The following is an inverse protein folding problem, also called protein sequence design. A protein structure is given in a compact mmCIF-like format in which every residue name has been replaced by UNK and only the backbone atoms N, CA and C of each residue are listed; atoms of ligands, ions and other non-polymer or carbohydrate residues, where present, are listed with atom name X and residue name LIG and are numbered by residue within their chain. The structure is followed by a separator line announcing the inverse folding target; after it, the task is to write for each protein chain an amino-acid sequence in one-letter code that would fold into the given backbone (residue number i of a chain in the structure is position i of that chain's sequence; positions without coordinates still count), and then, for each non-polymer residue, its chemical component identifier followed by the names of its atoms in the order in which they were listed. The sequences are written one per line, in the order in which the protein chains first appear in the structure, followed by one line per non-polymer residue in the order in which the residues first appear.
data_IF_314809750175
#
_entry.id   IF_314809750175
#
_cell.length_a   1.000
_cell.length_b   1.000
_cell.length_c   1.000
_cell.angle_alpha   90.00
_cell.angle_beta   90.00
_cell.angle_gamma   90.00
#
_symmetry.space_group_name_H-M   'P 1'
#
loop_
_entity.id
_entity.type
_entity.pdbx_description
1 polymer ?
#
# COMPACT_ATOMS: atom_id res chain seq x y z
N UNK A 1 -5.18 28.42 -32.47
CA UNK A 1 -5.51 26.40 -32.68
C UNK A 1 -4.13 26.21 -31.85
N UNK A 2 -4.15 25.73 -30.25
CA UNK A 2 -2.79 24.32 -30.31
C UNK A 2 -3.51 24.37 -28.73
N UNK A 3 -4.00 22.79 -28.38
CA UNK A 3 -4.88 22.36 -27.52
C UNK A 3 -3.74 21.66 -26.43
N UNK A 4 -2.63 22.37 -26.46
CA UNK A 4 -1.81 21.30 -24.67
C UNK A 4 -1.38 22.07 -24.18
N UNK A 5 -1.63 23.48 -23.93
CA UNK A 5 -1.19 24.36 -23.04
C UNK A 5 -2.60 24.19 -21.82
N UNK A 6 -3.91 23.53 -21.80
CA UNK A 6 -4.68 23.92 -21.00
C UNK A 6 -5.12 22.54 -20.02
N UNK A 7 -4.20 21.26 -20.58
CA UNK A 7 -4.27 20.49 -19.67
C UNK A 7 -3.34 20.09 -18.48
N UNK A 8 -2.04 21.12 -18.59
CA UNK A 8 -0.83 20.61 -17.96
C UNK A 8 -1.34 21.37 -16.66
N UNK A 9 -2.17 22.71 -16.40
CA UNK A 9 -2.20 23.20 -15.08
C UNK A 9 -3.15 22.40 -14.53
N UNK A 10 -4.36 21.61 -14.86
CA UNK A 10 -5.42 20.91 -13.68
C UNK A 10 -4.57 20.44 -13.13
N UNK A 11 -3.60 19.33 -13.44
CA UNK A 11 -3.05 18.12 -12.54
C UNK A 11 -2.49 18.66 -11.09
N UNK A 12 -1.69 20.05 -10.87
CA UNK A 12 -0.66 20.48 -10.12
C UNK A 12 -1.15 21.62 -9.69
N UNK A 13 -2.38 21.27 -8.61
CA UNK A 13 -2.98 22.27 -7.36
C UNK A 13 -3.25 21.51 -6.40
N UNK A 14 -2.44 21.51 -5.09
CA UNK A 14 -2.85 20.43 -4.34
C UNK A 14 -4.16 21.18 -3.62
N UNK A 15 -5.21 22.16 -3.93
CA UNK A 15 -6.29 22.68 -3.52
C UNK A 15 -7.30 21.33 -4.62
N UNK A 16 -7.30 21.24 -5.62
CA UNK A 16 -8.36 20.48 -6.59
C UNK A 16 -8.19 18.92 -5.80
N UNK A 17 -7.08 18.27 -5.31
CA UNK A 17 -6.91 17.08 -4.57
C UNK A 17 -8.01 16.85 -3.71
N UNK A 18 -8.42 18.40 -2.74
CA UNK A 18 -8.86 18.00 -1.64
C UNK A 18 -10.19 18.47 -2.09
N UNK A 19 -10.53 19.51 -3.11
CA UNK A 19 -11.77 19.50 -3.45
C UNK A 19 -12.93 18.18 -4.04
N UNK A 20 -11.60 17.35 -4.46
CA UNK A 20 -12.49 16.02 -4.96
C UNK A 20 -12.37 14.80 -3.76
N UNK A 21 -11.92 15.16 -3.01
CA UNK A 21 -12.01 14.24 -1.59
C UNK A 21 -13.47 14.32 -0.72
N UNK A 22 -13.63 16.02 -0.96
CA UNK A 22 -14.63 16.59 -0.17
C UNK A 22 -15.83 15.95 -1.20
N UNK A 23 -15.77 16.28 -2.48
CA UNK A 23 -17.04 16.09 -2.70
C UNK A 23 -16.86 14.66 -3.12
N UNK A 24 -16.46 13.99 -3.32
CA UNK A 24 -16.38 12.16 -3.26
C UNK A 24 -16.98 11.82 -1.59
N UNK A 25 -16.47 12.34 -0.67
CA UNK A 25 -17.27 11.77 0.50
C UNK A 25 -18.74 12.41 0.41
N UNK A 26 -19.07 13.80 0.21
CA UNK A 26 -20.61 14.46 0.08
C UNK A 26 -21.22 13.67 -0.97
N UNK A 27 -20.50 13.06 -2.03
CA UNK A 27 -21.65 12.11 -2.77
C UNK A 27 -21.35 10.21 -2.24
N UNK A 28 -20.84 10.19 -1.95
CA UNK A 28 -20.67 8.95 -0.92
C UNK A 28 -21.94 8.95 0.42
N UNK A 29 -21.72 10.26 1.26
CA UNK A 29 -23.12 10.44 2.19
C UNK A 29 -23.97 10.75 1.38
N UNK A 30 -24.35 11.34 0.31
CA UNK A 30 -25.49 11.54 -0.16
C UNK A 30 -26.15 10.40 -0.76
N UNK A 31 -25.50 9.69 -1.68
CA UNK A 31 -26.18 8.11 -2.11
C UNK A 31 -26.57 7.24 -1.25
N UNK A 32 -25.61 7.06 0.17
CA UNK A 32 -25.69 6.26 1.50
C UNK A 32 -27.30 7.21 2.18
N UNK A 33 -27.59 8.33 2.30
CA UNK A 33 -28.58 8.60 2.71
C UNK A 33 -29.55 8.51 1.68
N UNK A 34 -29.68 8.79 0.29
CA UNK A 34 -30.59 8.29 -0.67
C UNK A 34 -30.97 7.05 -0.62
N UNK A 35 -30.00 5.99 -0.91
CA UNK A 35 -30.70 4.66 -0.70
C UNK A 35 -30.68 4.18 0.23
N UNK A 36 -30.78 4.78 1.68
CA UNK A 36 -31.31 4.08 2.78
C UNK A 36 -33.32 4.65 2.87
N UNK A 37 -32.96 6.31 2.48
CA UNK A 37 -34.33 6.94 2.35
C UNK A 37 -35.32 5.71 1.25
N UNK A 38 -34.91 5.47 0.45
CA UNK A 38 -35.56 4.35 -0.58
C UNK A 38 -36.18 2.72 -0.17
N UNK A 39 -35.17 2.85 0.77
CA UNK A 39 -35.46 1.06 1.46
C UNK A 39 -36.42 1.33 2.91
N UNK A 40 -36.16 2.29 3.35
CA UNK A 40 -36.96 2.62 4.28
C UNK A 40 -38.57 2.91 3.90
N UNK A 41 -38.96 2.90 2.47
CA UNK A 41 -40.27 2.61 2.21
C UNK A 41 -40.90 1.13 2.28
N UNK A 42 -39.72 0.04 2.26
CA UNK A 42 -40.08 -0.81 1.83
C UNK A 42 -40.00 -2.09 3.20
N UNK A 43 -39.00 -1.86 4.53
CA UNK A 43 -39.02 -2.84 5.39
C UNK A 43 -38.91 -2.72 6.67
N UNK A 44 -39.73 -3.11 7.28
CA UNK A 44 -40.29 -2.39 8.88
C UNK A 44 -39.21 -3.61 10.03
N UNK A 45 -37.54 -3.62 9.85
CA UNK A 45 -36.91 -3.62 10.46
C UNK A 45 -35.71 -2.73 10.85
N UNK A 46 -35.94 -3.07 12.00
CA UNK A 46 -34.72 -2.00 12.40
C UNK A 46 -33.42 -2.03 13.07
N UNK A 47 -32.01 -1.57 11.58
CA UNK A 47 -31.00 -1.93 11.21
C UNK A 47 -30.78 0.03 11.47
N UNK A 48 -30.66 0.49 12.92
CA UNK A 48 -30.16 1.82 12.85
C UNK A 48 -28.61 2.09 12.26
N UNK A 49 -28.30 2.30 11.15
CA UNK A 49 -26.86 2.77 10.60
C UNK A 49 -26.97 4.90 10.57
N UNK A 50 -27.57 4.98 11.73
CA UNK A 50 -27.13 6.14 11.81
C UNK A 50 -25.61 6.95 11.76
N UNK A 51 -24.93 8.10 11.10
CA UNK A 51 -23.74 7.96 11.60
C UNK A 51 -23.80 8.80 12.61
N UNK A 52 -22.85 7.68 13.80
CA UNK A 52 -22.30 7.90 14.69
C UNK A 52 -21.28 8.88 15.01
N UNK A 53 -21.40 9.76 15.85
CA UNK A 53 -19.75 10.02 15.82
C UNK A 53 -18.94 9.33 17.10
N UNK A 54 -19.32 8.95 17.39
CA UNK A 54 -18.72 7.23 18.52
C UNK A 54 -18.24 6.04 17.36
N UNK A 55 -18.97 6.06 16.16
CA UNK A 55 -18.49 5.07 15.53
C UNK A 55 -17.36 5.55 14.53
N UNK A 56 -17.37 7.26 14.14
CA UNK A 56 -15.87 7.89 13.59
C UNK A 56 -15.01 7.61 14.73
N UNK A 57 -14.92 7.71 15.75
CA UNK A 57 -13.72 7.55 16.85
C UNK A 57 -13.39 6.65 16.73
N UNK A 58 -14.13 5.07 16.42
CA UNK A 58 -13.97 3.99 16.89
C UNK A 58 -13.00 3.70 15.11
N UNK A 59 -13.43 4.20 13.70
CA UNK A 59 -12.37 3.95 12.90
C UNK A 59 -11.17 5.03 12.71
N UNK A 60 -11.07 6.61 13.43
CA UNK A 60 -10.42 7.05 14.13
C UNK A 60 -8.82 6.88 14.22
N UNK A 61 -9.11 5.70 15.58
CA UNK A 61 -8.06 5.02 16.44
C UNK A 61 -6.80 4.61 15.65
N UNK A 62 -7.46 3.66 14.69
CA UNK A 62 -6.62 3.06 13.28
C UNK A 62 -5.95 3.81 11.97
N UNK A 63 -7.25 4.47 12.26
CA UNK A 63 -6.96 5.67 10.96
C UNK A 63 -5.67 6.94 11.30
N UNK A 64 -5.75 6.72 12.58
CA UNK A 64 -4.23 7.97 13.09
C UNK A 64 -2.81 7.62 13.14
N UNK A 65 -3.21 5.63 13.34
CA UNK A 65 -1.86 5.00 13.55
C UNK A 65 -0.96 5.20 11.68
N UNK A 66 -2.48 4.62 11.32
CA UNK A 66 -1.96 4.68 9.40
C UNK A 66 -1.66 6.48 8.96
N UNK A 67 -2.03 7.11 9.19
CA UNK A 67 -1.49 8.61 8.81
C UNK A 67 -0.27 8.93 9.38
N UNK A 68 -0.36 8.65 10.49
CA UNK A 68 1.02 9.30 11.21
C UNK A 68 2.62 8.32 10.37
N UNK A 69 2.54 7.02 10.63
CA UNK A 69 3.23 6.03 9.82
C UNK A 69 3.19 6.84 8.24
N UNK A 70 2.52 6.94 7.53
CA UNK A 70 2.28 7.68 5.62
C UNK A 70 2.62 9.18 6.10
N UNK A 71 2.59 9.47 7.21
CA UNK A 71 3.22 11.27 7.52
C UNK A 71 4.88 11.18 7.29
N UNK A 72 5.41 9.88 8.37
CA UNK A 72 6.61 9.97 8.76
C UNK A 72 7.61 9.72 7.47
N UNK A 73 7.13 8.49 7.02
CA UNK A 73 7.27 8.01 5.41
C UNK A 73 7.40 9.29 4.43
N UNK A 74 6.56 9.27 4.47
CA UNK A 74 6.59 10.90 3.25
C UNK A 74 7.25 11.92 3.55
N UNK A 75 7.53 12.38 5.16
CA UNK A 75 8.66 13.56 5.62
C UNK A 75 10.03 12.96 5.34
N UNK A 76 10.61 12.03 5.41
CA UNK A 76 11.84 11.25 5.07
C UNK A 76 12.00 11.02 3.83
N UNK A 77 11.30 10.59 2.60
CA UNK A 77 10.98 10.77 1.64
C UNK A 77 11.50 11.95 1.00
N UNK A 78 10.83 13.09 1.20
CA UNK A 78 11.14 14.35 1.01
C UNK A 78 12.27 15.05 1.41
N UNK A 79 12.63 14.79 2.77
CA UNK A 79 13.44 15.02 3.17
C UNK A 79 15.36 14.27 1.94
N UNK A 80 15.36 13.20 2.03
CA UNK A 80 16.34 12.48 0.84
C UNK A 80 16.02 13.20 -0.53
N UNK A 81 14.89 13.42 -0.88
CA UNK A 81 14.42 13.90 -2.04
C UNK A 81 15.03 15.45 -2.61
N UNK A 82 15.06 16.09 -1.51
CA UNK A 82 15.40 17.60 -1.48
C UNK A 82 16.88 17.89 -1.60
N UNK A 83 17.44 16.48 -0.64
CA UNK A 83 18.87 16.70 -1.26
C UNK A 83 19.25 16.16 -2.71
N UNK A 84 18.66 15.26 -3.09
CA UNK A 84 18.93 14.66 -4.34
C UNK A 84 18.41 16.09 -5.67
N UNK A 85 17.56 16.59 -5.10
CA UNK A 85 17.22 18.22 -6.33
C UNK A 85 17.87 18.94 -6.12
N UNK A 86 18.73 19.53 -4.90
CA UNK A 86 19.43 20.23 -4.88
C UNK A 86 21.38 20.19 -5.09
N UNK A 87 21.62 18.91 -5.88
CA UNK A 87 22.21 18.61 -6.87
C UNK A 87 22.50 19.15 -8.05
N UNK A 88 21.38 19.64 -9.22
CA UNK A 88 20.98 20.37 -10.20
C UNK A 88 20.18 20.36 -11.02
N UNK A 89 19.83 21.38 -11.99
CA UNK A 89 18.49 21.08 -12.86
C UNK A 89 18.28 19.99 -13.20
N UNK A 90 19.78 18.85 -13.99
CA UNK A 90 19.79 17.73 -14.38
C UNK A 90 18.88 16.76 -13.85
N UNK A 91 19.71 16.44 -12.41
CA UNK A 91 19.21 15.56 -11.66
C UNK A 91 17.57 15.67 -11.06
N UNK A 92 17.35 16.86 -10.74
CA UNK A 92 15.69 17.13 -10.24
C UNK A 92 14.77 16.40 -11.58
N UNK A 93 15.31 17.01 -12.75
CA UNK A 93 14.48 16.46 -14.01
C UNK A 93 14.37 15.07 -14.26
N UNK A 94 15.73 14.31 -13.86
CA UNK A 94 15.89 12.94 -14.46
C UNK A 94 15.07 11.72 -12.86
N UNK A 95 15.33 12.97 -11.88
CA UNK A 95 14.50 12.08 -10.56
C UNK A 95 13.03 12.45 -10.70
N UNK A 96 12.16 13.22 -11.48
CA UNK A 96 10.76 13.70 -11.58
C UNK A 96 10.76 12.46 -12.89
N UNK A 97 11.55 12.15 -13.92
CA UNK A 97 10.97 11.24 -15.06
C UNK A 97 11.29 9.89 -14.55
N UNK A 98 12.07 9.61 -13.44
CA UNK A 98 12.40 8.26 -12.73
C UNK A 98 11.25 7.78 -11.92
N UNK A 99 10.87 9.03 -11.19
CA UNK A 99 9.39 8.78 -10.41
C UNK A 99 8.22 8.53 -11.45
N UNK A 100 8.16 9.20 -12.47
CA UNK A 100 6.63 8.96 -13.36
C UNK A 100 6.83 6.88 -13.67
N UNK A 101 8.38 6.79 -14.08
CA UNK A 101 8.21 5.24 -14.44
C UNK A 101 8.12 4.74 -13.88
N UNK A 102 8.58 5.21 -12.00
CA UNK A 102 8.40 3.70 -11.09
C UNK A 102 6.98 3.68 -10.72
N UNK A 103 6.20 5.16 -10.76
CA UNK A 103 4.55 4.83 -9.72
C UNK A 103 3.83 4.49 -11.29
N UNK A 104 4.22 4.45 -12.59
CA UNK A 104 3.41 4.46 -13.85
C UNK A 104 3.46 2.78 -13.85
N UNK A 105 4.52 2.18 -14.08
CA UNK A 105 4.61 0.73 -14.60
C UNK A 105 5.20 -0.17 -13.18
N UNK A 106 5.61 0.35 -12.10
CA UNK A 106 5.68 -0.44 -11.46
C UNK A 106 4.61 -0.80 -9.71
N UNK A 107 4.49 0.65 -9.68
CA UNK A 107 3.69 1.01 -8.36
C UNK A 107 2.26 0.43 -8.73
N UNK A 108 1.52 1.50 -9.32
CA UNK A 108 0.20 1.30 -9.76
C UNK A 108 -0.48 -0.23 -10.00
N UNK A 109 0.31 -1.22 -11.04
CA UNK A 109 -0.09 -2.28 -10.28
C UNK A 109 0.11 -3.29 -9.55
N UNK A 110 1.48 -3.21 -8.71
CA UNK A 110 1.75 -3.66 -7.58
C UNK A 110 0.50 -3.36 -6.74
N UNK A 111 -0.01 -2.19 -6.02
CA UNK A 111 -0.91 -1.94 -5.37
C UNK A 111 -2.02 -2.38 -5.54
N UNK A 112 -2.57 -2.55 -7.10
CA UNK A 112 -4.07 -3.10 -7.25
C UNK A 112 -4.02 -4.02 -7.24
N UNK A 113 -3.12 -5.13 -7.57
CA UNK A 113 -2.94 -6.33 -7.19
C UNK A 113 -2.56 -6.67 -5.52
N UNK A 114 -2.07 -6.04 -4.99
CA UNK A 114 -1.93 -5.88 -3.18
C UNK A 114 -3.55 -5.90 -2.95
N UNK A 115 -4.14 -4.60 -3.39
CA UNK A 115 -5.97 -4.36 -2.39
C UNK A 115 -6.29 -5.20 -2.94
N UNK A 116 -6.49 -6.59 -4.92
CA UNK A 116 -6.85 -7.49 -4.37
C UNK A 116 -6.87 -8.72 -3.76
N UNK A 117 -5.75 -9.10 -3.58
CA UNK A 117 -5.10 -10.08 -2.70
C UNK A 117 -5.82 -9.50 -1.07
N UNK A 118 -5.11 -8.52 -0.40
CA UNK A 118 -6.02 -8.06 0.37
C UNK A 118 -7.50 -8.77 0.91
N UNK A 119 -8.22 -8.28 0.12
CA UNK A 119 -9.66 -8.51 -0.11
C UNK A 119 -9.90 -10.28 -0.39
N UNK A 120 -9.13 -11.17 -0.76
CA UNK A 120 -9.27 -12.39 -0.69
C UNK A 120 -9.01 -12.84 0.68
N UNK A 121 -7.58 -12.53 1.01
CA UNK A 121 -6.74 -13.07 2.14
C UNK A 121 -7.91 -12.34 3.70
N UNK A 122 -8.44 -11.45 3.29
CA UNK A 122 -9.39 -10.83 4.72
C UNK A 122 -10.47 -11.39 4.69
N UNK A 123 -11.39 -12.05 3.58
CA UNK A 123 -12.55 -13.10 2.93
C UNK A 123 -12.37 -14.38 3.87
N UNK A 124 -10.85 -14.84 3.20
CA UNK A 124 -10.50 -16.87 3.63
C UNK A 124 -10.24 -16.33 5.51
N UNK A 125 -9.79 -15.65 5.92
CA UNK A 125 -9.42 -15.07 7.50
C UNK A 125 -10.89 -14.98 8.46
N UNK A 126 -11.55 -14.31 7.63
CA UNK A 126 -13.00 -13.52 7.88
C UNK A 126 -14.33 -14.81 7.90
N UNK A 127 -14.18 -15.85 7.48
CA UNK A 127 -14.87 -17.56 7.28
C UNK A 127 -13.81 -17.90 8.08
N UNK A 128 -12.57 -18.32 8.22
CA UNK A 128 -11.58 -19.37 9.50
C UNK A 128 -12.54 -18.39 10.94
N UNK A 129 -12.72 -17.39 11.19
CA UNK A 129 -12.51 -16.63 12.05
C UNK A 129 -13.86 -17.00 13.08
N UNK A 130 -14.85 -17.47 11.71
CA UNK A 130 -16.07 -16.87 11.91
C UNK A 130 -16.47 -19.17 11.95
N UNK A 131 -15.66 -20.14 11.60
CA UNK A 131 -15.93 -21.32 11.97
C UNK A 131 -15.36 -21.76 13.30
N UNK A 132 -14.04 -21.06 13.79
CA UNK A 132 -14.02 -21.35 15.21
C UNK A 132 -14.24 -20.81 16.09
N UNK A 133 -15.32 -19.32 15.96
CA UNK A 133 -15.73 -19.08 17.03
C UNK A 133 -15.15 -17.51 17.19
N UNK A 134 -15.79 -16.58 17.17
CA UNK A 134 -15.26 -15.20 17.55
C UNK A 134 -15.01 -14.92 18.81
N UNK A 135 -15.41 -16.08 19.83
CA UNK A 135 -15.49 -15.57 21.45
C UNK A 135 -13.74 -16.21 21.38
N UNK A 136 -13.40 -17.27 21.22
CA UNK A 136 -12.17 -17.80 20.98
C UNK A 136 -10.74 -16.84 21.12
N UNK A 137 -10.26 -16.26 21.86
CA UNK A 137 -9.14 -14.96 21.72
C UNK A 137 -8.09 -15.90 21.74
N UNK A 138 -7.49 -17.08 21.69
CA UNK A 138 -6.20 -18.14 21.46
C UNK A 138 -6.60 -19.25 20.23
N UNK A 139 -6.94 -18.96 19.36
CA UNK A 139 -7.35 -20.06 18.64
C UNK A 139 -5.94 -20.45 17.80
N UNK A 140 -5.93 -21.89 18.00
CA UNK A 140 -4.67 -22.87 17.16
C UNK A 140 -5.26 -23.08 15.71
N UNK A 141 -4.47 -22.55 14.73
CA UNK A 141 -4.51 -22.79 13.36
C UNK A 141 -3.63 -23.95 13.00
N UNK A 142 -4.42 -25.08 12.36
CA UNK A 142 -3.55 -26.16 11.91
C UNK A 142 -3.12 -25.68 10.46
N UNK A 143 -2.21 -26.47 9.92
CA UNK A 143 -0.91 -25.87 8.85
C UNK A 143 -1.91 -25.66 7.62
N UNK A 144 -2.90 -26.81 7.48
CA UNK A 144 -3.75 -26.71 6.38
C UNK A 144 -4.66 -25.16 6.50
N UNK A 145 -5.07 -25.10 7.86
CA UNK A 145 -5.83 -23.53 7.22
C UNK A 145 -5.42 -22.27 7.23
N UNK A 146 -3.68 -22.23 7.68
CA UNK A 146 -2.88 -21.08 7.23
C UNK A 146 -2.73 -21.38 5.83
N UNK A 147 -2.56 -22.38 5.16
CA UNK A 147 -2.08 -22.34 3.88
C UNK A 147 -3.20 -21.70 3.34
N UNK A 148 -4.80 -22.23 3.12
CA UNK A 148 -5.81 -21.88 2.92
C UNK A 148 -5.75 -20.30 3.19
N UNK A 149 -5.72 -19.36 3.86
CA UNK A 149 -5.43 -18.12 3.75
C UNK A 149 -4.26 -17.52 2.75
N UNK A 150 -3.21 -17.97 3.07
CA UNK A 150 -2.03 -17.81 2.63
C UNK A 150 -2.24 -17.42 1.02
N UNK A 151 -2.96 -18.28 0.58
CA UNK A 151 -2.88 -18.69 -0.59
C UNK A 151 -3.22 -17.69 -1.94
N UNK A 152 -4.04 -16.87 -1.68
CA UNK A 152 -4.10 -15.61 -2.51
C UNK A 152 -3.27 -14.95 -2.70
N UNK A 153 -2.54 -14.84 -1.46
CA UNK A 153 -1.22 -13.86 -0.90
C UNK A 153 0.01 -14.22 -2.44
N UNK A 154 0.04 -15.81 -2.15
CA UNK A 154 1.45 -16.49 -3.19
C UNK A 154 0.62 -16.40 -4.26
N UNK A 155 -0.37 -16.01 -5.20
CA UNK A 155 -0.89 -16.78 -6.05
C UNK A 155 -0.61 -15.09 -6.71
N UNK A 156 -1.12 -14.14 -6.19
CA UNK A 156 -0.50 -12.54 -6.60
C UNK A 156 0.53 -12.36 -6.33
N UNK A 157 1.50 -12.91 -5.63
CA UNK A 157 2.92 -13.00 -5.67
C UNK A 157 3.32 -13.60 -6.67
N UNK A 158 2.77 -14.94 -7.17
CA UNK A 158 3.89 -15.10 -8.48
C UNK A 158 3.17 -14.49 -9.63
N UNK A 159 1.79 -13.91 -10.43
CA UNK A 159 1.60 -12.90 -10.48
C UNK A 159 2.35 -11.53 -10.99
N UNK A 160 2.80 -11.05 -9.68
CA UNK A 160 3.79 -10.07 -9.76
C UNK A 160 5.02 -9.91 -10.39
N UNK A 161 5.46 -11.15 -10.18
CA UNK A 161 6.98 -12.04 -10.33
C UNK A 161 6.91 -11.86 -11.84
N UNK A 162 5.84 -12.84 -12.50
CA UNK A 162 5.59 -12.74 -13.69
C UNK A 162 5.65 -11.65 -14.91
N UNK A 163 4.61 -10.35 -13.90
CA UNK A 163 5.06 -9.18 -14.77
C UNK A 163 5.76 -8.40 -14.54
N UNK A 164 6.15 -8.14 -13.43
CA UNK A 164 7.50 -7.32 -12.93
C UNK A 164 8.80 -7.19 -13.28
N UNK A 165 8.92 -8.86 -13.56
CA UNK A 165 10.31 -9.16 -13.92
C UNK A 165 10.85 -9.15 -15.65
N UNK A 166 9.69 -9.33 -16.47
CA UNK A 166 10.06 -8.82 -17.68
C UNK A 166 10.06 -7.39 -17.96
N UNK A 167 9.18 -6.45 -17.06
CA UNK A 167 8.88 -5.34 -16.95
C UNK A 167 10.21 -4.62 -16.45
N UNK A 168 10.89 -4.64 -15.44
CA UNK A 168 12.36 -4.61 -15.62
C UNK A 168 13.11 -4.79 -16.13
N UNK A 169 13.16 -6.21 -16.81
CA UNK A 169 14.29 -6.53 -17.86
C UNK A 169 14.01 -5.32 -18.79
N UNK A 170 12.93 -5.52 -19.41
CA UNK A 170 12.57 -4.52 -20.62
C UNK A 170 12.90 -3.03 -20.43
N UNK A 171 12.70 -2.85 -19.30
CA UNK A 171 12.94 -1.24 -18.88
C UNK A 171 14.67 -1.05 -18.82
N UNK A 172 15.21 -1.84 -18.46
CA UNK A 172 16.75 -2.15 -18.18
C UNK A 172 17.38 -1.93 -19.15
N UNK A 173 17.42 -3.03 -20.15
CA UNK A 173 17.58 -3.50 -21.22
C UNK A 173 17.62 -1.93 -22.50
N UNK A 174 16.15 -1.87 -22.98
CA UNK A 174 15.48 -1.16 -23.87
C UNK A 174 14.80 0.10 -23.82
N UNK A 175 14.12 -0.02 -22.43
CA UNK A 175 13.36 1.05 -22.41
C UNK A 175 13.16 2.38 -21.95
N UNK A 176 14.18 2.30 -20.38
CA UNK A 176 14.19 3.43 -19.84
C UNK A 176 15.12 5.15 -20.33
N UNK A 177 16.31 4.63 -21.62
CA UNK A 177 16.90 5.80 -21.88
C UNK A 177 16.03 6.41 -23.12
N UNK A 178 15.40 5.74 -23.83
CA UNK A 178 14.33 6.28 -25.27
C UNK A 178 13.15 6.87 -24.22
N UNK A 179 12.97 6.32 -23.58
CA UNK A 179 11.46 6.62 -22.69
C UNK A 179 11.89 8.30 -21.36
N UNK A 180 13.03 7.75 -21.65
CA UNK A 180 13.48 9.08 -20.75
C UNK A 180 13.67 10.43 -21.70
N UNK A 181 14.32 9.82 -22.24
CA UNK A 181 14.56 10.92 -23.99
C UNK A 181 13.40 11.48 -24.38
N UNK A 182 12.21 10.75 -24.21
CA UNK A 182 10.84 11.34 -25.08
C UNK A 182 10.31 12.04 -24.00
N UNK A 183 10.44 11.90 -22.68
CA UNK A 183 9.79 13.12 -21.62
C UNK A 183 10.69 14.16 -21.25
N UNK A 184 12.27 14.15 -21.15
CA UNK A 184 13.07 15.13 -20.90
C UNK A 184 13.25 16.21 -22.19
N UNK A 185 13.71 15.36 -23.53
CA UNK A 185 13.91 16.11 -24.55
C UNK A 185 15.81 16.44 -24.49
N UNK A 186 16.18 15.61 -23.30
CA UNK A 186 17.59 16.26 -23.02
C UNK A 186 18.15 14.37 -22.90
N UNK A 187 19.46 14.45 -23.74
CA UNK A 187 20.46 13.08 -23.78
C UNK A 187 21.51 13.00 -22.28
N UNK A 188 21.42 13.80 -21.88
CA UNK A 188 22.03 13.86 -20.15
C UNK A 188 20.85 13.95 -19.53
N UNK A 189 19.86 13.95 -19.05
CA UNK A 189 18.94 13.78 -18.43
C UNK A 189 18.55 12.46 -18.27
N UNK A 190 18.55 11.84 -19.62
CA UNK A 190 17.80 10.39 -20.27
C UNK A 190 18.95 9.54 -19.94
N UNK A 191 20.10 10.09 -20.18
CA UNK A 191 21.34 9.17 -19.43
C UNK A 191 21.69 9.07 -18.04
N UNK A 192 21.33 9.87 -17.29
CA UNK A 192 21.14 9.67 -16.10
C UNK A 192 19.73 9.12 -15.25
N UNK A 193 18.89 9.22 -15.65
CA UNK A 193 17.31 8.46 -15.29
C UNK A 193 17.72 7.08 -15.71
N UNK A 194 18.59 6.56 -16.91
CA UNK A 194 18.49 5.21 -17.47
C UNK A 194 19.59 4.73 -16.34
N UNK A 195 21.14 5.50 -16.07
CA UNK A 195 21.56 4.76 -14.73
C UNK A 195 20.88 4.82 -13.49
N UNK A 196 20.37 5.92 -13.47
CA UNK A 196 19.51 5.78 -12.09
C UNK A 196 19.02 4.04 -11.81
N UNK A 197 17.60 4.30 -13.16
CA UNK A 197 16.71 3.01 -13.45
C UNK A 197 17.29 1.61 -13.03
N UNK A 198 18.66 1.40 -13.86
CA UNK A 198 19.50 0.36 -13.66
C UNK A 198 20.43 -0.30 -12.47
N UNK A 199 20.58 0.60 -11.41
CA UNK A 199 20.50 0.41 -10.16
C UNK A 199 19.78 0.12 -9.13
N UNK A 200 18.44 0.23 -9.12
CA UNK A 200 17.64 0.14 -8.27
C UNK A 200 16.15 -0.84 -9.15
N UNK A 201 16.18 -1.19 -10.29
CA UNK A 201 15.36 -1.90 -10.85
C UNK A 201 15.30 -3.60 -10.08
N UNK A 202 15.92 -3.96 -10.01
CA UNK A 202 16.07 -5.36 -8.87
C UNK A 202 15.41 -5.21 -7.55
N UNK A 203 15.52 -3.95 -7.02
CA UNK A 203 14.98 -3.96 -5.68
C UNK A 203 12.98 -3.79 -5.79
N UNK A 204 12.61 -3.26 -6.91
CA UNK A 204 11.32 -3.03 -7.35
C UNK A 204 10.89 -4.88 -7.71
N UNK A 205 11.47 -5.57 -7.44
CA UNK A 205 11.29 -7.11 -7.38
C UNK A 205 10.80 -7.28 -6.26
N UNK A 206 12.25 -6.91 -4.98
CA UNK A 206 11.60 -7.19 -3.93
C UNK A 206 10.69 -6.44 -2.86
N UNK A 207 10.25 -5.16 -3.61
CA UNK A 207 9.44 -4.47 -3.63
C UNK A 207 8.09 -4.69 -3.70
N UNK A 208 7.59 -5.43 -4.90
CA UNK A 208 6.48 -6.62 -5.05
C UNK A 208 5.96 -7.28 -4.22
N UNK A 209 7.27 -8.26 -3.89
CA UNK A 209 7.61 -9.57 -3.50
C UNK A 209 7.29 -9.47 -2.00
N UNK A 210 7.63 -8.03 -1.40
CA UNK A 210 7.14 -7.66 -0.19
C UNK A 210 5.87 -7.14 0.72
N UNK A 211 5.29 -6.12 -0.98
CA UNK A 211 4.09 -5.62 -0.69
C UNK A 211 2.98 -6.73 -0.83
N UNK A 212 3.19 -8.20 -1.57
CA UNK A 212 2.31 -9.07 -1.60
C UNK A 212 2.09 -9.80 0.03
N UNK A 213 3.37 -9.94 0.39
CA UNK A 213 3.56 -10.79 2.02
C UNK A 213 3.01 -9.88 3.09
N UNK A 214 3.22 -8.55 3.19
CA UNK A 214 2.21 -7.81 3.82
C UNK A 214 1.32 -7.87 3.81
N UNK A 215 0.45 -8.38 2.28
CA UNK A 215 -1.22 -8.27 2.49
C UNK A 215 -1.53 -9.38 3.73
N UNK A 216 -1.14 -9.95 3.77
CA UNK A 216 -1.48 -11.29 5.12
C UNK A 216 -1.18 -11.18 6.11
N UNK A 217 -0.45 -9.89 6.69
CA UNK A 217 -0.51 -9.58 8.20
C UNK A 217 -1.35 -8.47 8.22
N UNK A 218 -1.39 -7.54 6.63
CA UNK A 218 -2.59 -6.52 6.96
C UNK A 218 -4.00 -6.73 6.69
N UNK A 219 -3.72 -7.66 6.20
CA UNK A 219 -5.18 -8.84 6.46
C UNK A 219 -6.10 -9.27 8.00
N UNK A 220 -4.55 -10.02 8.78
CA UNK A 220 -4.95 -10.68 10.03
C UNK A 220 -4.72 -9.45 11.01
N UNK A 221 -3.93 -9.01 11.07
CA UNK A 221 -3.39 -7.65 11.87
C UNK A 221 -3.01 -6.38 11.62
N UNK A 222 -3.65 -5.87 11.20
CA UNK A 222 -2.74 -4.30 10.95
C UNK A 222 -1.85 -3.76 11.89
N UNK A 223 -1.95 -3.95 13.01
CA UNK A 223 -1.29 -3.25 13.97
C UNK A 223 0.10 -3.41 14.20
N UNK A 224 0.22 -4.90 13.49
CA UNK A 224 1.65 -5.32 13.67
C UNK A 224 2.50 -5.16 12.61
N UNK A 225 1.65 -4.97 11.31
CA UNK A 225 2.02 -4.34 10.10
C UNK A 225 2.75 -3.17 10.42
N UNK A 226 1.41 -1.95 10.92
CA UNK A 226 1.90 -0.20 10.97
C UNK A 226 3.43 -0.56 12.02
N UNK A 227 3.43 -0.99 13.32
CA UNK A 227 4.47 -0.73 13.92
C UNK A 227 6.03 -1.62 13.34
N UNK A 228 5.94 -2.53 12.44
CA UNK A 228 6.86 -3.17 11.95
C UNK A 228 7.56 -2.10 10.82
N UNK A 229 6.13 -1.84 9.99
CA UNK A 229 6.39 -0.35 8.68
C UNK A 229 7.47 0.77 9.52
N UNK A 230 6.94 1.00 10.08
CA UNK A 230 7.01 2.41 11.17
C UNK A 230 8.62 1.79 11.66
N UNK A 231 8.82 1.15 12.25
CA UNK A 231 10.18 0.51 12.99
C UNK A 231 11.08 0.40 11.41
N UNK A 232 11.01 0.19 10.35
CA UNK A 232 11.55 -0.27 9.63
C UNK A 232 12.26 0.55 8.98
N UNK A 233 11.35 2.07 8.96
CA UNK A 233 11.33 3.07 8.30
C UNK A 233 12.19 4.01 9.17
N UNK A 234 11.65 3.99 10.18
CA UNK A 234 12.88 4.96 11.42
C UNK A 234 13.93 4.03 11.39
N UNK A 235 14.50 2.89 11.98
CA UNK A 235 15.57 2.16 12.05
C UNK A 235 16.41 2.37 10.80
N UNK A 236 16.10 2.26 9.77
CA UNK A 236 17.02 1.96 8.18
C UNK A 236 16.52 3.42 7.80
N UNK A 237 15.69 4.28 7.11
CA UNK A 237 15.88 4.93 6.24
C UNK A 237 16.46 6.53 7.19
N UNK A 238 16.08 6.59 8.72
CA UNK A 238 16.56 8.14 9.07
C UNK A 238 18.12 7.97 9.65
N UNK A 239 18.74 6.67 9.80
CA UNK A 239 20.25 6.73 9.83
C UNK A 239 20.61 7.23 8.43
N UNK A 240 20.43 6.42 7.20
CA UNK A 240 20.59 6.60 6.05
C UNK A 240 20.51 8.29 5.33
N UNK A 241 19.70 9.03 5.94
CA UNK A 241 19.19 10.08 5.86
C UNK A 241 20.19 11.31 6.73
N UNK A 242 20.67 10.91 7.47
CA UNK A 242 21.87 11.67 8.41
C UNK A 242 22.98 11.65 7.65
N UNK A 243 23.38 9.99 7.51
CA UNK A 243 24.22 9.94 6.55
C UNK A 243 24.86 10.96 5.25
N UNK A 244 23.57 10.52 4.58
CA UNK A 244 23.64 11.70 3.30
C UNK A 244 23.14 12.89 3.40
N UNK A 245 23.01 12.97 4.66
CA UNK A 245 23.66 14.92 5.17
C UNK A 245 25.12 15.24 5.14
N UNK A 246 25.93 14.35 6.14
CA UNK A 246 26.99 14.64 6.92
C UNK A 246 28.26 14.24 5.59
N UNK A 247 27.88 13.33 4.76
CA UNK A 247 28.87 12.71 4.00
C UNK A 247 29.06 13.81 2.80
N UNK A 248 30.13 14.59 2.45
CA UNK A 248 30.08 15.87 1.42
C UNK A 248 30.26 15.04 -0.64
N UNK A 249 28.91 14.70 -0.66
CA UNK A 249 29.00 13.93 -1.88
C UNK A 249 29.19 14.82 -2.84
N UNK A 250 30.15 14.04 -3.29
CA UNK A 250 30.89 14.40 -4.83
C UNK A 250 29.57 13.73 -6.18
N UNK A 251 29.18 14.73 -6.67
CA UNK A 251 28.29 14.45 -7.53
C UNK A 251 28.37 13.34 -8.91
N UNK A 252 29.20 12.70 -8.70
CA UNK A 252 29.53 11.28 -9.22
C UNK A 252 29.87 10.04 -8.29
N UNK A 253 29.58 10.48 -7.00
CA UNK A 253 29.79 9.12 -6.35
C UNK A 253 28.13 9.28 -5.16
N UNK A 254 27.38 10.59 -5.76
CA UNK A 254 26.30 10.78 -5.00
C UNK A 254 24.74 9.62 -4.92
N UNK A 255 24.83 9.39 -6.20
CA UNK A 255 24.08 8.01 -6.38
C UNK A 255 24.02 7.01 -6.16
N UNK A 256 25.21 6.59 -6.01
CA UNK A 256 25.71 5.02 -5.23
C UNK A 256 24.87 4.94 -3.49
N UNK A 257 24.85 6.08 -2.70
CA UNK A 257 24.80 6.15 -1.55
C UNK A 257 22.83 6.07 -1.57
N UNK A 258 22.75 7.34 -2.78
CA UNK A 258 20.92 7.41 -2.19
C UNK A 258 20.72 6.17 -3.21
N UNK A 259 21.08 4.98 -4.42
CA UNK A 259 20.91 3.90 -4.56
C UNK A 259 20.91 2.95 -3.49
N UNK A 260 21.49 3.26 -2.19
CA UNK A 260 21.69 2.25 -1.42
C UNK A 260 20.96 2.60 -0.19
N UNK A 261 20.22 3.72 -0.06
CA UNK A 261 19.23 4.22 1.03
C UNK A 261 17.81 3.73 0.52
N UNK A 262 17.74 4.02 -0.73
CA UNK A 262 16.73 3.55 -1.53
C UNK A 262 16.26 1.95 -2.33
N UNK A 263 17.27 1.37 -2.23
CA UNK A 263 17.27 0.26 -2.71
C UNK A 263 17.39 -0.45 -1.89
N UNK A 264 18.44 -0.39 -0.75
CA UNK A 264 18.43 -1.18 0.73
C UNK A 264 17.33 -1.11 1.42
N UNK A 265 16.14 0.04 1.43
CA UNK A 265 15.14 0.22 2.31
C UNK A 265 14.27 -0.96 2.18
N UNK A 266 14.37 -1.30 0.82
CA UNK A 266 13.26 -2.15 0.05
C UNK A 266 13.22 -3.52 0.27
N UNK A 267 14.76 -3.54 0.42
CA UNK A 267 15.08 -4.78 0.61
C UNK A 267 14.93 -5.25 2.30
N UNK A 268 15.81 -4.33 2.85
CA UNK A 268 15.61 -4.48 4.61
C UNK A 268 14.36 -4.85 4.97
N UNK A 269 13.17 -3.79 4.19
CA UNK A 269 11.58 -4.34 4.57
C UNK A 269 11.20 -5.52 4.00
N UNK A 270 11.74 -6.17 2.77
CA UNK A 270 11.15 -7.83 2.80
C UNK A 270 11.65 -8.62 3.42
N UNK A 271 12.75 -8.55 4.28
CA UNK A 271 13.55 -9.28 5.16
C UNK A 271 12.90 -9.67 6.53
N UNK A 272 12.40 -7.86 6.56
CA UNK A 272 11.11 -7.94 7.91
C UNK A 272 9.77 -8.16 7.77
N UNK A 273 9.34 -8.39 7.00
CA UNK A 273 8.45 -8.76 6.43
C UNK A 273 8.36 -10.40 6.47
N UNK A 274 9.39 -10.57 6.00
CA UNK A 274 9.66 -12.55 6.13
C UNK A 274 9.76 -12.99 7.69
N UNK A 275 10.73 -11.76 8.34
CA UNK A 275 10.55 -12.48 9.58
C UNK A 275 9.44 -12.20 10.42
N UNK A 276 8.67 -11.22 10.23
CA UNK A 276 7.60 -11.06 10.63
C UNK A 276 5.95 -12.15 10.91
N UNK A 277 6.48 -12.36 9.26
CA UNK A 277 5.39 -13.08 9.23
C UNK A 277 5.35 -14.50 9.52
N UNK A 278 6.56 -15.02 9.67
CA UNK A 278 7.51 -16.28 10.01
C UNK A 278 6.88 -16.38 11.43
N UNK A 279 7.22 -15.42 12.14
CA UNK A 279 6.63 -15.06 13.70
C UNK A 279 5.13 -14.83 13.49
N UNK A 280 4.29 -14.32 13.12
CA UNK A 280 2.97 -14.72 12.92
C UNK A 280 2.33 -15.84 12.78
N UNK A 281 3.21 -16.60 11.91
CA UNK A 281 2.51 -18.09 11.73
C UNK A 281 2.99 -19.29 12.49
N UNK A 282 4.17 -18.56 12.99
CA UNK A 282 4.36 -19.78 14.54
C UNK A 282 3.71 -19.68 15.88
N UNK A 283 3.05 -18.28 16.22
CA UNK A 283 2.03 -17.38 17.26
C UNK A 283 1.06 -17.95 16.82
N UNK A 284 0.38 -18.12 15.57
CA UNK A 284 -0.96 -18.56 15.51
C UNK A 284 -0.73 -20.09 15.49
N UNK A 285 0.08 -21.02 15.05
CA UNK A 285 0.43 -22.56 15.29
C UNK A 285 0.38 -22.91 16.21
N UNK A 286 1.23 -21.87 17.51
CA UNK A 286 1.22 -22.19 19.14
C UNK A 286 -0.03 -21.63 20.11
N UNK A 287 -0.57 -21.19 19.11
CA UNK A 287 -2.02 -20.57 19.94
C UNK A 287 -1.71 -19.11 20.60
N UNK A 288 -0.54 -19.47 20.78
CA UNK A 288 -0.40 -17.58 21.47
C UNK A 288 -0.59 -16.72 21.62
N UNK A 289 -1.19 -16.59 20.34
CA UNK A 289 -2.15 -15.26 19.32
C UNK A 289 -3.09 -14.58 20.43
N UNK A 290 -3.09 -13.82 21.17
CA UNK A 290 -4.02 -12.85 21.74
C UNK A 290 -4.89 -11.93 20.25
N UNK A 291 -6.20 -12.84 19.94
CA UNK A 291 -6.89 -11.86 18.98
C UNK A 291 -7.98 -10.97 20.05
N UNK A 292 -8.20 -9.84 19.02
CA UNK A 292 -8.90 -8.84 19.90
C UNK A 292 -10.42 -9.69 19.77
N UNK A 293 -11.19 -9.63 20.47
CA UNK A 293 -12.70 -9.97 20.37
C UNK A 293 -12.82 -8.94 19.51
N UNK A 294 -13.44 -9.03 18.61
CA UNK A 294 -14.66 -7.86 17.83
C UNK A 294 -16.05 -7.82 18.94
N UNK A 295 -16.10 -6.59 19.08
CA UNK A 295 -16.73 -6.54 20.50
C UNK A 295 -18.36 -6.42 19.80
N UNK A 296 -19.59 -6.51 20.59
CA UNK A 296 -20.95 -7.30 20.12
C UNK A 296 -21.52 -6.40 19.21
N UNK A 297 -20.76 -5.44 19.16
CA UNK A 297 -21.57 -4.33 17.77
C UNK A 297 -20.73 -5.02 16.64
N UNK A 298 -20.31 -5.79 16.46
CA UNK A 298 -19.95 -6.80 14.82
C UNK A 298 -20.75 -7.85 14.52
N UNK A 299 -21.61 -8.64 15.31
CA UNK A 299 -22.17 -9.53 15.39
C UNK A 299 -23.12 -9.57 15.16
N UNK A 300 -23.70 -8.48 14.92
CA UNK A 300 -25.33 -7.84 14.26
C UNK A 300 -24.81 -7.30 12.80
N UNK A 301 -24.19 -6.93 12.41
CA UNK A 301 -23.54 -7.01 11.10
C UNK A 301 -23.30 -7.98 10.08
N UNK A 302 -22.98 -9.09 10.82
CA UNK A 302 -22.76 -10.43 10.40
C UNK A 302 -23.96 -10.93 10.11
N UNK A 303 -25.10 -11.18 11.19
CA UNK A 303 -26.35 -11.69 10.97
C UNK A 303 -27.09 -10.65 9.98
N UNK A 304 -27.05 -9.42 9.51
CA UNK A 304 -27.88 -8.84 8.74
C UNK A 304 -27.33 -8.85 7.26
N UNK A 305 -25.57 -9.76 7.25
CA UNK A 305 -25.47 -10.27 6.02
C UNK A 305 -26.22 -11.52 5.32
N UNK A 306 -26.30 -11.91 6.26
CA UNK A 306 -27.00 -13.80 6.04
C UNK A 306 -28.30 -13.74 5.85
N UNK A 307 -28.95 -12.63 6.25
CA UNK A 307 -30.41 -12.33 6.26
C UNK A 307 -30.97 -11.59 5.01
N UNK A 308 -29.82 -10.91 4.53
CA UNK A 308 -30.16 -10.12 2.85
C UNK A 308 -29.99 -11.13 1.81
N UNK A 309 -29.10 -12.32 2.47
CA UNK A 309 -28.50 -13.68 0.98
C UNK A 309 -29.67 -14.56 1.06
N UNK A 310 -30.27 -14.75 1.80
CA UNK A 310 -31.30 -16.24 1.90
C UNK A 310 -32.60 -15.52 1.69
N UNK A 311 -32.63 -14.23 0.88
CA UNK A 311 -34.13 -13.79 0.55
C UNK A 311 -33.95 -13.20 -1.22
N UNK A 312 -32.88 -13.60 -2.05
CA UNK A 312 -32.86 -13.42 -2.96
C UNK A 312 -32.28 -14.60 -3.88
N UNK A 313 -32.34 -15.86 -3.43
CA UNK A 313 -32.38 -17.36 -3.93
C UNK A 313 -33.40 -18.07 -3.59
N UNK A 314 -34.83 -17.80 -3.65
CA UNK A 314 -35.92 -18.90 -4.48
C UNK A 314 -36.93 -18.32 -4.77
N UNK A 315 -37.50 -18.89 -5.93
CA UNK A 315 -37.87 -18.43 -7.33
C UNK A 315 -38.69 -16.78 -7.55
#
# INVERSE_FOLDING_TARGET
MSPQSTCKQVFSSPATWHLHSFIGLAYFLRRNTVQYQKERGKTSQEWTTKPHPRALLILLRPGVLTFIESAIRNALYLWLVSNIVSMGSTYATAWGVFNTIRWGFVMVPVQALEQTSLAFVGHAWGDWRREIGVQIRHPKATKQAIVKFTRPALISLAIALAIEVPVCLFLTYFGACPFARYLSGSDEVADVTAMMWRTIDWCYIFYAMSTMLATILLATRPRWYLLQSLMSNMLYVLPWAIVCQTASLSANKAWTYHSLVFGGSLVSSFVDICVVDSIWIWTLMTGRMRLECRGAGQRRAAYAWRLGFETSISP
#
